data_IF_897693694152
#
_entry.id   IF_897693694152
#
_cell.length_a   1.000
_cell.length_b   1.000
_cell.length_c   1.000
_cell.angle_alpha   90.00
_cell.angle_beta   90.00
_cell.angle_gamma   90.00
#
_symmetry.space_group_name_H-M   'P 1'
#
loop_
_entity.id
_entity.type
_entity.pdbx_description
1 polymer ?
#
# COMPACT_ATOMS: atom_id res chain seq x y z
N UNK A 1 -28.94 8.50 30.27
CA UNK A 1 -27.40 7.89 29.94
C UNK A 1 -26.48 8.49 30.90
N UNK A 2 -25.48 7.63 31.43
CA UNK A 2 -24.91 8.49 31.77
C UNK A 2 -23.26 9.06 31.34
N UNK A 3 -23.03 10.19 32.12
CA UNK A 3 -21.71 10.82 31.32
C UNK A 3 -20.69 10.00 31.22
N UNK A 4 -20.66 8.84 31.13
CA UNK A 4 -19.24 7.89 30.95
C UNK A 4 -19.36 7.46 29.69
N UNK A 5 -20.57 7.66 28.82
CA UNK A 5 -20.78 7.10 27.71
C UNK A 5 -19.88 8.69 26.69
N UNK A 6 -19.53 9.43 26.97
CA UNK A 6 -19.00 10.80 26.09
C UNK A 6 -18.27 10.27 24.47
N UNK A 7 -17.91 9.67 24.41
CA UNK A 7 -17.30 9.32 23.50
C UNK A 7 -18.10 8.31 22.07
N UNK A 8 -19.16 7.24 22.52
CA UNK A 8 -20.31 7.36 21.84
C UNK A 8 -21.70 8.45 21.65
N UNK A 9 -21.88 9.23 22.43
CA UNK A 9 -22.56 10.44 22.40
C UNK A 9 -21.78 11.21 21.48
N UNK A 10 -20.70 11.60 21.75
CA UNK A 10 -19.97 12.53 20.47
C UNK A 10 -19.71 12.05 19.12
N UNK A 11 -19.21 10.62 18.99
CA UNK A 11 -19.56 9.87 17.42
C UNK A 11 -20.70 10.13 16.95
N UNK A 12 -21.82 9.57 17.66
CA UNK A 12 -23.42 9.59 17.53
C UNK A 12 -23.47 11.49 16.74
N UNK A 13 -23.06 12.02 17.57
CA UNK A 13 -23.94 13.44 17.40
C UNK A 13 -23.06 13.98 15.73
N UNK A 14 -21.38 13.49 15.36
CA UNK A 14 -21.32 13.58 14.19
C UNK A 14 -22.20 12.58 12.94
N UNK A 15 -22.55 11.48 13.33
CA UNK A 15 -23.51 10.55 11.98
C UNK A 15 -24.29 11.08 11.55
N UNK A 16 -24.64 11.22 10.64
CA UNK A 16 -25.45 11.84 9.03
C UNK A 16 -26.93 11.11 9.33
N UNK A 17 -25.89 9.31 9.76
CA UNK A 17 -27.21 8.33 9.57
C UNK A 17 -27.94 7.70 10.48
N UNK A 18 -27.69 8.77 11.67
CA UNK A 18 -28.71 8.19 12.97
C UNK A 18 -30.18 8.41 12.72
N UNK A 19 -30.67 7.75 13.46
CA UNK A 19 -32.44 7.63 13.19
C UNK A 19 -33.26 8.41 13.69
N UNK A 20 -34.10 9.00 13.98
CA UNK A 20 -34.26 10.40 14.68
C UNK A 20 -35.03 10.34 15.96
N UNK A 21 -35.54 8.93 15.99
CA UNK A 21 -35.33 9.23 17.78
C UNK A 21 -33.94 8.70 18.72
N UNK A 22 -32.88 8.16 18.07
CA UNK A 22 -31.24 8.67 18.67
C UNK A 22 -31.39 9.79 18.30
N UNK A 23 -31.41 10.81 17.37
CA UNK A 23 -30.82 12.01 17.29
C UNK A 23 -31.47 12.59 18.41
N UNK A 24 -32.59 12.61 19.07
CA UNK A 24 -33.63 13.28 20.03
C UNK A 24 -32.85 12.84 21.31
N UNK A 25 -32.40 11.58 21.71
CA UNK A 25 -31.62 11.45 22.81
C UNK A 25 -30.40 12.30 22.97
N UNK A 26 -29.50 12.00 22.12
CA UNK A 26 -28.42 12.88 21.70
C UNK A 26 -28.69 14.17 22.25
N UNK A 27 -29.45 14.91 21.60
CA UNK A 27 -30.09 16.43 21.33
C UNK A 27 -30.44 16.85 22.86
N UNK A 28 -31.19 15.49 23.90
CA UNK A 28 -31.81 16.12 25.31
C UNK A 28 -30.88 15.69 26.57
N UNK A 29 -29.71 14.67 25.57
CA UNK A 29 -28.19 14.86 26.50
C UNK A 29 -27.33 15.58 26.62
N UNK A 30 -27.26 16.73 25.92
CA UNK A 30 -26.68 17.93 25.29
C UNK A 30 -27.30 18.94 26.04
N UNK A 31 -28.64 19.18 25.91
CA UNK A 31 -29.21 20.03 26.73
C UNK A 31 -29.19 20.16 28.06
N UNK A 32 -28.69 18.54 28.98
CA UNK A 32 -28.63 18.21 30.24
C UNK A 32 -27.19 18.36 30.45
N UNK A 33 -26.11 18.07 29.88
CA UNK A 33 -24.40 18.07 30.03
C UNK A 33 -24.06 18.90 29.96
N UNK A 34 -22.98 19.57 30.60
CA UNK A 34 -22.38 20.71 30.26
C UNK A 34 -20.80 20.35 29.94
N UNK A 35 -20.58 18.82 30.69
CA UNK A 35 -19.19 18.47 30.66
C UNK A 35 -18.76 18.22 28.68
N UNK A 36 -20.12 17.06 28.25
CA UNK A 36 -20.13 16.86 26.94
C UNK A 36 -20.42 18.08 25.93
N UNK A 37 -20.59 18.76 25.93
CA UNK A 37 -20.68 20.32 25.11
C UNK A 37 -19.63 20.47 25.55
N UNK A 38 -18.80 20.90 26.58
CA UNK A 38 -17.30 21.26 26.38
C UNK A 38 -16.30 20.07 25.76
N UNK A 39 -16.27 19.00 25.45
CA UNK A 39 -16.09 18.11 25.05
C UNK A 39 -15.94 18.23 23.48
N UNK A 40 -17.61 18.39 22.91
CA UNK A 40 -18.18 18.58 21.69
C UNK A 40 -17.33 20.85 21.26
N UNK A 41 -17.09 21.41 22.23
CA UNK A 41 -16.24 21.89 21.62
C UNK A 41 -14.92 22.36 21.55
N UNK A 42 -14.47 21.75 21.69
CA UNK A 42 -13.29 21.23 21.53
C UNK A 42 -13.00 20.51 20.14
N UNK A 43 -13.72 19.75 19.55
CA UNK A 43 -13.87 19.40 18.13
C UNK A 43 -14.39 20.16 16.96
N UNK A 44 -15.11 21.26 17.54
CA UNK A 44 -15.60 22.39 16.33
C UNK A 44 -14.51 22.89 15.66
N UNK A 45 -12.89 23.28 15.93
CA UNK A 45 -12.02 24.05 15.03
C UNK A 45 -11.56 22.28 14.31
N UNK A 46 -11.65 21.41 14.47
CA UNK A 46 -11.70 20.27 13.59
C UNK A 46 -12.39 20.55 12.68
N UNK A 47 -13.31 20.05 12.75
CA UNK A 47 -14.96 19.66 12.06
C UNK A 47 -14.81 21.01 10.94
N UNK A 48 -14.53 22.79 11.42
CA UNK A 48 -14.56 23.17 10.68
C UNK A 48 -13.38 23.14 9.71
N UNK A 49 -11.97 22.82 10.09
CA UNK A 49 -10.83 22.49 9.25
C UNK A 49 -11.62 21.12 8.24
N UNK A 50 -12.14 20.69 8.77
CA UNK A 50 -12.21 19.40 7.59
C UNK A 50 -13.38 20.10 6.78
N UNK A 51 -14.50 20.85 7.12
CA UNK A 51 -15.33 21.67 6.16
C UNK A 51 -14.72 22.54 5.03
N UNK A 52 -13.49 23.00 5.15
CA UNK A 52 -12.63 24.06 4.88
C UNK A 52 -11.59 23.18 3.88
N UNK A 53 -11.88 22.00 3.96
CA UNK A 53 -10.64 21.05 3.56
C UNK A 53 -11.07 21.05 1.58
N UNK A 54 -10.45 21.70 1.26
CA UNK A 54 -10.17 21.25 -0.55
C UNK A 54 -9.43 20.42 -0.76
N UNK A 55 -9.86 19.45 -1.65
CA UNK A 55 -9.37 18.37 -2.06
C UNK A 55 -8.31 18.74 -3.13
N UNK A 56 -7.11 18.57 -2.58
CA UNK A 56 -5.50 19.19 -3.25
C UNK A 56 -5.37 17.52 -4.03
N UNK A 57 -5.42 17.79 -5.58
CA UNK A 57 -5.17 16.68 -6.14
C UNK A 57 -3.42 16.37 -5.70
N UNK A 58 -3.48 15.04 -5.66
CA UNK A 58 -2.39 14.55 -5.30
C UNK A 58 -1.16 14.46 -6.63
N UNK A 59 0.00 15.33 -6.43
CA UNK A 59 0.99 15.57 -7.43
C UNK A 59 0.92 14.78 -8.00
N UNK A 60 1.21 14.79 -9.69
CA UNK A 60 1.28 14.39 -10.63
C UNK A 60 2.20 13.70 -10.68
N UNK A 61 3.23 13.15 -9.69
CA UNK A 61 4.72 11.64 -10.14
C UNK A 61 4.15 11.05 -10.32
N UNK A 62 4.34 10.40 -11.54
CA UNK A 62 3.95 9.24 -12.59
C UNK A 62 3.02 8.52 -12.41
N UNK A 63 2.07 8.69 -13.07
CA UNK A 63 0.57 7.69 -13.38
C UNK A 63 0.71 7.39 -15.25
N UNK A 64 2.26 7.30 -15.54
CA UNK A 64 2.37 6.62 -16.87
C UNK A 64 2.33 5.35 -16.69
N UNK A 65 1.59 4.53 -16.80
CA UNK A 65 1.01 3.13 -16.73
C UNK A 65 -0.17 2.44 -15.78
N UNK A 66 -1.28 1.92 -16.38
CA UNK A 66 -1.98 1.25 -16.18
C UNK A 66 -3.59 2.55 -15.34
N UNK A 67 -4.46 3.08 -16.25
CA UNK A 67 -5.72 2.35 -15.83
C UNK A 67 -5.79 2.38 -13.94
N UNK A 68 -6.26 3.66 -13.66
CA UNK A 68 -7.25 4.07 -12.52
C UNK A 68 -8.05 4.95 -12.78
N UNK A 69 -9.68 4.93 -13.66
CA UNK A 69 -9.84 5.89 -13.93
C UNK A 69 -10.91 6.35 -13.13
N UNK A 70 -10.84 7.39 -12.29
CA UNK A 70 -11.83 7.24 -10.88
C UNK A 70 -13.15 7.93 -11.30
N UNK A 71 -14.04 6.44 -10.75
CA UNK A 71 -15.93 6.65 -10.75
C UNK A 71 -15.60 7.91 -10.70
N UNK A 72 -15.72 8.73 -11.20
CA UNK A 72 -17.07 10.16 -11.36
C UNK A 72 -18.15 9.52 -11.54
N UNK A 73 -18.89 9.64 -10.89
CA UNK A 73 -20.36 10.14 -10.96
C UNK A 73 -20.72 10.61 -12.14
N UNK A 74 -21.78 9.99 -13.04
CA UNK A 74 -21.74 10.91 -14.40
C UNK A 74 -23.02 12.02 -14.30
N UNK A 75 -22.33 13.02 -14.29
CA UNK A 75 -22.93 14.04 -14.64
C UNK A 75 -23.03 14.12 -15.99
N UNK A 76 -24.12 14.44 -16.56
CA UNK A 76 -24.72 14.22 -18.42
C UNK A 76 -24.23 13.16 -18.84
N UNK A 77 -25.14 12.30 -19.12
CA UNK A 77 -24.84 11.28 -20.62
C UNK A 77 -25.25 12.07 -21.84
N UNK A 78 -24.00 12.30 -22.54
CA UNK A 78 -24.85 12.37 -24.15
C UNK A 78 -25.64 11.16 -24.61
N UNK A 79 -26.60 11.65 -25.00
CA UNK A 79 -27.34 10.83 -26.00
C UNK A 79 -26.27 9.19 -26.85
N UNK A 80 -26.33 7.95 -26.28
CA UNK A 80 -25.82 7.54 -27.25
C UNK A 80 -25.65 7.37 -28.98
N UNK A 81 -24.98 7.67 -29.66
CA UNK A 81 -25.12 7.47 -31.20
C UNK A 81 -25.52 6.21 -31.43
N UNK A 82 -26.95 5.96 -31.87
CA UNK A 82 -27.73 4.63 -31.80
C UNK A 82 -26.82 3.99 -33.14
N UNK A 83 -25.72 3.03 -32.73
CA UNK A 83 -25.26 2.70 -33.63
C UNK A 83 -25.55 1.09 -34.06
N UNK A 84 -26.28 0.97 -34.42
CA UNK A 84 -27.07 0.01 -35.29
C UNK A 84 -26.06 -0.38 -36.69
N UNK A 85 -24.62 -0.54 -36.62
CA UNK A 85 -23.58 -0.84 -37.15
C UNK A 85 -24.31 -1.91 -38.54
N UNK A 86 -24.99 -1.50 -39.65
CA UNK A 86 -25.50 -1.91 -40.39
C UNK A 86 -24.11 -2.71 -41.51
N UNK A 87 -23.78 -4.16 -41.37
CA UNK A 87 -22.83 -4.66 -41.75
C UNK A 87 -22.77 -4.21 -43.35
N UNK A 88 -22.03 -3.14 -43.47
CA UNK A 88 -21.96 -3.27 -44.94
C UNK A 88 -20.66 -3.98 -45.70
N UNK A 89 -21.52 -5.09 -46.08
CA UNK A 89 -20.81 -5.88 -47.08
C UNK A 89 -19.62 -4.77 -47.70
N UNK A 90 -18.92 -3.55 -48.24
CA UNK A 90 -18.08 -3.24 -48.12
C UNK A 90 -16.67 -3.43 -46.93
N UNK A 91 -17.48 -3.44 -45.92
CA UNK A 91 -16.69 -3.66 -44.50
C UNK A 91 -16.13 -5.07 -43.86
N UNK A 92 -16.91 -5.82 -45.04
CA UNK A 92 -16.58 -7.34 -45.13
C UNK A 92 -15.26 -8.15 -45.27
N UNK A 93 -14.99 -7.25 -46.57
CA UNK A 93 -13.60 -7.38 -46.98
C UNK A 93 -12.14 -7.22 -46.14
N UNK A 94 -12.68 -6.37 -45.10
CA UNK A 94 -11.67 -5.64 -44.29
C UNK A 94 -11.53 -6.77 -42.90
N UNK A 95 -12.02 -8.03 -43.17
CA UNK A 95 -12.07 -8.61 -41.65
C UNK A 95 -11.11 -9.95 -42.43
N UNK A 96 -10.76 -10.18 -44.16
CA UNK A 96 -10.36 -11.33 -44.57
C UNK A 96 -9.33 -11.76 -43.87
N UNK A 97 -8.11 -11.02 -43.94
CA UNK A 97 -6.60 -11.29 -43.35
C UNK A 97 -7.00 -11.94 -41.31
N UNK A 98 -7.28 -10.88 -41.07
CA UNK A 98 -7.76 -11.37 -39.44
C UNK A 98 -8.52 -12.42 -39.30
N UNK A 99 -9.89 -13.13 -40.39
CA UNK A 99 -10.22 -14.31 -40.45
C UNK A 99 -8.81 -15.63 -40.63
N UNK A 100 -8.31 -14.98 -41.88
CA UNK A 100 -7.40 -15.94 -42.68
C UNK A 100 -6.19 -16.29 -41.16
N UNK A 101 -6.14 -15.06 -40.73
CA UNK A 101 -5.03 -15.15 -39.42
C UNK A 101 -5.48 -16.14 -38.57
N UNK A 102 -6.67 -16.11 -37.98
CA UNK A 102 -7.42 -16.70 -36.93
C UNK A 102 -7.77 -18.00 -37.20
N UNK A 103 -7.88 -18.52 -38.55
CA UNK A 103 -7.92 -20.07 -39.03
C UNK A 103 -6.76 -20.51 -39.43
N UNK A 104 -5.55 -20.07 -39.87
CA UNK A 104 -4.42 -20.49 -39.66
C UNK A 104 -3.73 -21.04 -38.55
N UNK A 105 -3.98 -19.95 -37.28
CA UNK A 105 -3.91 -20.47 -36.02
C UNK A 105 -4.90 -21.58 -35.35
N UNK A 106 -5.62 -21.35 -35.50
CA UNK A 106 -6.56 -22.89 -35.16
C UNK A 106 -6.13 -24.22 -36.07
N UNK A 107 -6.10 -23.70 -37.38
CA UNK A 107 -4.76 -24.94 -37.72
C UNK A 107 -3.46 -25.53 -37.48
N UNK A 108 -2.84 -24.59 -36.82
CA UNK A 108 -1.78 -25.11 -36.36
C UNK A 108 -2.04 -25.44 -34.83
N UNK A 109 -2.83 -25.18 -34.00
CA UNK A 109 -3.03 -25.67 -32.63
C UNK A 109 -3.34 -27.46 -32.66
N UNK A 110 -4.72 -27.40 -33.70
CA UNK A 110 -4.86 -28.18 -34.07
C UNK A 110 -4.33 -29.37 -34.96
N UNK A 111 -2.91 -28.74 -35.24
CA UNK A 111 -2.37 -30.02 -36.10
C UNK A 111 -3.07 -30.44 -37.37
N UNK A 112 -3.79 -29.53 -38.00
CA UNK A 112 -4.37 -30.47 -39.38
C UNK A 112 -3.44 -30.43 -40.11
N UNK A 113 -3.58 -31.64 -41.03
CA UNK A 113 -2.77 -31.95 -41.78
C UNK A 113 -3.85 -32.26 -43.26
N UNK A 114 -3.65 -31.43 -44.33
CA UNK A 114 -4.43 -31.48 -45.39
C UNK A 114 -3.26 -32.30 -46.56
N UNK A 115 -3.91 -33.91 -47.01
CA UNK A 115 -3.50 -34.34 -47.57
C UNK A 115 -4.39 -34.66 -48.79
N UNK A 116 -3.98 -34.41 -50.35
CA UNK A 116 -4.88 -33.93 -51.46
C UNK A 116 -4.38 -35.18 -51.93
N UNK A 117 -5.05 -36.18 -52.32
CA UNK A 117 -5.07 -37.18 -53.35
C UNK A 117 -5.66 -37.35 -54.56
N UNK A 118 -5.36 -38.53 -55.78
CA UNK A 118 -6.23 -38.22 -56.63
C UNK A 118 -7.74 -38.46 -56.47
N UNK A 119 -8.04 -38.86 -55.25
CA UNK A 119 -9.55 -39.27 -54.76
C UNK A 119 -9.78 -38.35 -54.08
N UNK A 120 -9.91 -37.28 -53.35
CA UNK A 120 -10.36 -36.24 -53.11
C UNK A 120 -9.37 -35.70 -51.98
N UNK A 121 -10.06 -34.76 -51.21
CA UNK A 121 -9.35 -34.04 -49.98
C UNK A 121 -9.50 -34.68 -48.66
N UNK A 122 -8.38 -35.40 -47.92
CA UNK A 122 -8.56 -35.47 -46.34
C UNK A 122 -8.21 -34.81 -45.60
N UNK A 123 -8.81 -34.43 -44.92
CA UNK A 123 -8.11 -33.41 -43.49
C UNK A 123 -8.56 -34.18 -42.46
N UNK A 124 -7.20 -34.08 -41.90
CA UNK A 124 -6.95 -35.42 -40.30
C UNK A 124 -6.70 -33.98 -39.53
N UNK A 125 -6.96 -34.12 -38.13
CA UNK A 125 -6.82 -33.20 -37.04
C UNK A 125 -6.05 -33.94 -35.94
N UNK A 126 -5.51 -33.69 -35.18
CA UNK A 126 -4.65 -34.78 -33.90
C UNK A 126 -3.76 -35.26 -34.72
N UNK A 127 -2.14 -35.18 -34.10
CA UNK A 127 -1.68 -36.50 -34.09
C UNK A 127 -2.00 -38.36 -33.51
N UNK A 128 -1.96 -39.19 -34.06
CA UNK A 128 -2.49 -40.25 -33.65
C UNK A 128 -2.26 -40.65 -32.09
N UNK A 129 -3.31 -40.34 -31.30
CA UNK A 129 -3.38 -40.23 -29.72
C UNK A 129 -3.25 -41.71 -29.05
N UNK A 130 -3.01 -42.81 -30.59
CA UNK A 130 -3.26 -44.23 -30.23
C UNK A 130 -1.84 -44.88 -30.40
N UNK A 131 -0.79 -44.48 -30.53
CA UNK A 131 0.49 -44.52 -30.10
C UNK A 131 1.30 -43.28 -29.11
N UNK A 132 0.82 -43.21 -28.23
CA UNK A 132 1.71 -42.73 -27.41
C UNK A 132 2.04 -44.09 -26.31
N UNK A 133 3.45 -43.91 -26.47
CA UNK A 133 4.25 -45.64 -26.24
C UNK A 133 4.17 -45.44 -24.53
N UNK A 134 3.61 -46.16 -23.72
CA UNK A 134 3.38 -45.43 -21.57
C UNK A 134 4.63 -45.54 -21.51
N UNK A 135 5.95 -46.50 -22.00
CA UNK A 135 6.89 -46.88 -21.50
C UNK A 135 8.12 -45.52 -21.35
N UNK A 136 8.02 -44.68 -22.46
CA UNK A 136 8.57 -43.36 -23.46
C UNK A 136 7.97 -42.77 -22.21
N UNK A 137 6.68 -42.56 -22.07
CA UNK A 137 6.01 -41.37 -21.27
C UNK A 137 7.14 -41.28 -19.61
N UNK A 138 7.04 -42.84 -18.97
CA UNK A 138 7.37 -42.85 -17.87
C UNK A 138 8.90 -42.88 -17.87
N UNK A 139 9.85 -43.07 -18.84
CA UNK A 139 10.86 -42.50 -18.94
C UNK A 139 11.08 -41.00 -18.73
N UNK A 140 10.59 -40.65 -19.95
CA UNK A 140 10.38 -39.08 -19.77
C UNK A 140 10.00 -38.48 -18.58
N UNK A 141 9.18 -38.68 -17.77
CA UNK A 141 8.59 -38.24 -16.21
C UNK A 141 10.00 -38.38 -15.83
N UNK A 142 10.36 -39.69 -15.28
CA UNK A 142 11.64 -39.82 -14.76
C UNK A 142 12.80 -39.07 -14.60
N UNK A 143 13.21 -38.78 -16.29
CA UNK A 143 14.62 -37.67 -16.30
C UNK A 143 14.21 -36.40 -15.76
N UNK A 144 12.54 -35.97 -16.41
CA UNK A 144 12.29 -34.81 -15.80
C UNK A 144 12.23 -34.85 -14.41
N UNK A 145 12.07 -35.57 -13.28
CA UNK A 145 11.99 -35.65 -11.94
C UNK A 145 13.48 -35.39 -11.46
N UNK A 146 14.41 -35.88 -12.18
CA UNK A 146 15.99 -36.51 -11.94
C UNK A 146 16.54 -34.32 -12.29
N UNK A 147 16.13 -33.83 -13.43
CA UNK A 147 16.48 -32.69 -13.55
C UNK A 147 16.07 -31.50 -12.43
N UNK A 148 14.25 -31.77 -12.31
CA UNK A 148 13.58 -31.09 -11.09
C UNK A 148 14.95 -30.96 -10.04
N UNK A 149 15.17 -32.70 -9.45
CA UNK A 149 15.70 -32.51 -8.26
C UNK A 149 17.34 -31.61 -8.02
N UNK A 150 17.72 -31.79 -9.42
CA UNK A 150 18.96 -30.98 -9.80
C UNK A 150 19.00 -29.79 -9.34
N UNK A 151 18.13 -29.43 -10.34
CA UNK A 151 17.93 -27.85 -10.27
C UNK A 151 17.38 -27.00 -8.60
N UNK A 152 16.73 -27.82 -8.17
CA UNK A 152 16.24 -27.55 -6.82
C UNK A 152 17.18 -27.90 -5.61
N UNK A 153 18.14 -28.79 -5.73
CA UNK A 153 19.29 -28.93 -4.97
C UNK A 153 20.19 -27.30 -5.63
N UNK A 154 20.67 -26.96 -6.46
CA UNK A 154 21.53 -25.78 -7.06
C UNK A 154 20.67 -24.44 -6.33
N UNK A 155 19.43 -24.85 -6.14
CA UNK A 155 18.86 -23.44 -6.27
C UNK A 155 19.22 -23.69 -4.87
N UNK A 156 18.45 -24.54 -3.67
CA UNK A 156 18.88 -24.77 -2.03
C UNK A 156 20.18 -24.04 -1.68
N UNK A 157 21.34 -24.54 -2.50
CA UNK A 157 22.79 -24.39 -2.18
C UNK A 157 23.00 -22.49 -2.98
N UNK A 158 22.50 -22.30 -3.93
CA UNK A 158 22.72 -20.93 -3.97
C UNK A 158 21.94 -19.65 -3.01
N UNK A 159 20.79 -20.41 -2.80
CA UNK A 159 20.10 -19.56 -2.09
C UNK A 159 20.83 -19.47 -0.56
N UNK A 160 20.80 -20.62 0.15
CA UNK A 160 22.12 -20.46 1.51
C UNK A 160 23.53 -19.80 1.24
N UNK A 161 24.33 -19.78 0.52
CA UNK A 161 24.87 -18.83 0.09
C UNK A 161 24.92 -17.48 0.17
N UNK A 162 23.72 -17.40 -0.49
CA UNK A 162 23.36 -15.30 -0.76
C UNK A 162 22.48 -15.23 0.56
N UNK A 163 22.04 -15.66 1.32
CA UNK A 163 21.75 -15.66 2.49
C UNK A 163 22.70 -15.50 3.89
N UNK A 164 23.27 -16.67 3.40
CA UNK A 164 24.86 -16.37 4.13
C UNK A 164 25.93 -15.30 4.18
N UNK A 165 26.17 -14.66 3.18
CA UNK A 165 27.07 -13.47 2.63
C UNK A 165 26.43 -12.22 2.93
N UNK A 166 25.14 -12.06 2.70
CA UNK A 166 24.28 -11.08 3.07
C UNK A 166 23.63 -11.03 4.68
N UNK A 167 23.62 -12.09 5.32
CA UNK A 167 23.67 -11.73 6.62
C UNK A 167 24.88 -11.83 7.59
N UNK A 168 26.27 -11.80 7.06
CA UNK A 168 27.56 -11.53 7.43
C UNK A 168 27.54 -10.57 7.55
N UNK A 169 27.52 -9.54 5.91
CA UNK A 169 27.62 -8.16 5.44
C UNK A 169 27.02 -7.51 6.56
N UNK A 170 25.51 -7.37 6.69
CA UNK A 170 24.58 -7.28 7.70
C UNK A 170 24.74 -7.13 9.11
N UNK A 171 25.19 -8.25 9.62
CA UNK A 171 26.19 -8.24 10.61
C UNK A 171 27.01 -7.09 11.03
N UNK A 172 28.27 -6.93 9.96
CA UNK A 172 28.89 -6.17 10.27
C UNK A 172 28.97 -4.63 10.34
N UNK A 173 27.91 -4.81 9.27
CA UNK A 173 27.47 -2.89 9.40
C UNK A 173 26.59 -2.40 10.46
N UNK A 174 25.55 -3.50 11.08
CA UNK A 174 25.30 -3.54 12.14
C UNK A 174 25.88 -3.30 13.65
N UNK A 175 27.42 -4.16 13.66
CA UNK A 175 28.36 -4.00 14.68
C UNK A 175 28.99 -2.23 14.56
N UNK A 176 28.97 -2.09 13.28
CA UNK A 176 29.50 -0.76 13.25
C UNK A 176 28.36 0.48 13.64
N UNK A 177 27.66 0.34 13.08
CA UNK A 177 26.61 1.40 13.74
C UNK A 177 26.39 1.13 15.17
N UNK A 178 26.47 0.24 15.69
CA UNK A 178 26.18 0.00 17.59
C UNK A 178 27.95 1.11 17.75
N UNK A 179 28.72 0.91 17.35
CA UNK A 179 29.72 1.44 17.84
C UNK A 179 29.64 3.31 17.86
N UNK A 180 29.48 3.41 16.30
CA UNK A 180 29.13 5.20 16.49
C UNK A 180 28.07 5.40 16.84
N UNK A 181 27.26 4.81 17.07
CA UNK A 181 26.34 5.21 18.24
C UNK A 181 26.15 5.51 19.82
N UNK A 182 27.21 4.81 19.94
CA UNK A 182 28.07 4.55 20.99
C UNK A 182 28.95 5.52 21.74
N UNK A 183 29.50 6.35 20.31
CA UNK A 183 30.46 7.63 20.36
C UNK A 183 29.70 8.94 21.04
N UNK A 184 28.66 8.81 19.91
CA UNK A 184 27.82 9.88 20.04
C UNK A 184 26.50 9.51 21.18
N UNK A 185 26.25 8.80 21.63
CA UNK A 185 25.55 8.82 23.32
C UNK A 185 26.97 8.99 24.34
N UNK A 186 28.02 8.52 24.04
CA UNK A 186 29.69 9.21 25.21
C UNK A 186 29.58 10.72 25.08
N UNK A 187 29.40 11.44 23.83
CA UNK A 187 29.92 12.70 23.62
C UNK A 187 28.34 13.52 24.29
N UNK A 188 27.20 13.18 23.71
CA UNK A 188 26.10 13.40 24.87
C UNK A 188 25.97 13.58 25.97
N UNK A 189 26.66 12.52 26.54
CA UNK A 189 26.71 12.66 28.30
C UNK A 189 27.22 13.47 28.60
N UNK A 190 29.07 13.73 27.99
CA UNK A 190 30.01 14.20 28.29
C UNK A 190 29.20 16.00 28.34
N UNK A 191 28.92 16.05 27.18
CA UNK A 191 28.34 17.50 27.13
C UNK A 191 26.90 17.93 28.10
N UNK A 192 25.98 16.40 28.44
CA UNK A 192 25.09 16.93 29.53
C UNK A 192 25.99 17.09 30.76
N UNK A 193 27.10 16.10 31.18
CA UNK A 193 27.68 16.47 32.74
C UNK A 193 28.02 18.10 32.62
N UNK A 194 28.54 18.59 31.44
CA UNK A 194 28.87 19.96 31.18
C UNK A 194 27.91 21.31 31.77
N UNK A 195 26.66 20.68 31.22
CA UNK A 195 25.86 21.53 31.17
C UNK A 195 25.33 21.48 32.48
N UNK A 196 25.16 20.96 33.23
CA UNK A 196 24.89 19.96 34.85
C UNK A 196 25.79 21.13 35.51
N UNK A 197 27.44 21.36 35.91
CA UNK A 197 28.46 21.91 36.35
C UNK A 197 28.08 23.11 35.95
N UNK A 198 28.06 24.09 34.95
CA UNK A 198 27.41 25.48 34.55
C UNK A 198 26.25 25.72 35.21
N UNK A 199 25.29 24.95 34.99
CA UNK A 199 23.66 25.29 35.82
C UNK A 199 24.37 25.30 37.27
N UNK A 200 24.86 24.21 37.92
CA UNK A 200 25.69 24.48 39.43
C UNK A 200 26.13 25.75 39.56
N UNK A 201 26.92 25.94 38.46
CA UNK A 201 28.03 27.20 38.84
C UNK A 201 26.95 28.43 39.11
N UNK A 202 26.20 28.77 38.18
CA UNK A 202 25.21 29.92 38.03
C UNK A 202 24.48 29.94 38.68
N UNK A 203 23.87 28.56 39.63
CA UNK A 203 22.83 28.61 40.74
C UNK A 203 23.47 29.00 42.10
N UNK A 204 25.04 28.78 42.40
CA UNK A 204 25.63 29.00 43.56
C UNK A 204 25.91 30.91 43.69
N UNK A 205 26.50 31.01 42.20
CA UNK A 205 26.65 32.12 42.21
C UNK A 205 25.29 33.32 42.32
N UNK A 206 24.05 32.73 41.96
CA UNK A 206 22.74 33.82 41.78
C UNK A 206 22.83 33.82 43.35
N UNK A 207 22.71 32.64 44.15
CA UNK A 207 22.41 32.38 45.42
C UNK A 207 23.22 33.28 46.47
N UNK A 208 24.82 33.51 45.64
CA UNK A 208 25.59 34.54 47.00
C UNK A 208 25.39 35.61 46.26
N UNK A 209 24.98 36.29 45.20
CA UNK A 209 24.51 37.56 44.78
C UNK A 209 22.99 38.36 45.77
N UNK A 210 22.46 37.19 45.73
CA UNK A 210 20.94 37.31 46.55
C UNK A 210 21.25 37.82 48.14
N UNK A 211 22.08 36.85 48.58
CA UNK A 211 23.19 36.75 50.07
C UNK A 211 23.53 37.92 50.46
N UNK A 212 24.35 38.66 49.23
CA UNK A 212 24.96 39.95 49.33
C UNK A 212 24.09 41.34 49.40
N UNK A 213 22.95 40.69 48.50
CA UNK A 213 22.22 42.38 48.25
C UNK A 213 21.35 42.45 49.32
N UNK A 214 20.55 41.19 50.11
CA UNK A 214 19.99 41.35 51.27
C UNK A 214 21.09 41.80 52.78
N UNK A 215 22.07 41.64 52.68
CA UNK A 215 22.77 42.28 53.48
C UNK A 215 23.14 43.33 53.25
N UNK A 216 23.36 44.05 52.57
CA UNK A 216 23.81 45.82 51.85
C UNK A 216 22.37 46.37 52.64
N UNK A 217 21.29 46.11 52.37
CA UNK A 217 19.83 46.48 52.55
C UNK A 217 19.78 46.08 53.95
N UNK A 218 20.22 45.73 54.48
CA UNK A 218 20.06 45.43 56.31
C UNK A 218 21.18 46.21 56.83
N UNK A 219 22.06 47.07 56.04
CA UNK A 219 22.89 48.17 56.70
C UNK A 219 22.62 49.68 55.90
N UNK A 220 21.09 49.71 56.07
CA UNK A 220 21.13 50.94 56.06
C UNK A 220 19.68 51.69 56.70
N UNK A 221 20.52 52.81 57.29
CA UNK A 221 20.11 53.58 58.75
C UNK A 221 18.98 53.80 58.81
#
# INVERSE_FOLDING_TARGET
MSCHQTPDIVAEHFDTRLSPSARQRVQQHLAACADCRAELALLAPAQEMLLSWQHEPAPDWERSHAQSQPLAAPAHRPPLPGRHARLSWKDAGRWVPLAASLVLSVAVLTQTRLDVSEQGWQLSFGGDASNVSWPQLDAYMAAQASLQQQQNQQMLESALQQFGDNTADTLVQLVDWFEQQRELDIQRMEAGFQQLLDRDYQTVNSVQQLASYVQFQGDLP
#
